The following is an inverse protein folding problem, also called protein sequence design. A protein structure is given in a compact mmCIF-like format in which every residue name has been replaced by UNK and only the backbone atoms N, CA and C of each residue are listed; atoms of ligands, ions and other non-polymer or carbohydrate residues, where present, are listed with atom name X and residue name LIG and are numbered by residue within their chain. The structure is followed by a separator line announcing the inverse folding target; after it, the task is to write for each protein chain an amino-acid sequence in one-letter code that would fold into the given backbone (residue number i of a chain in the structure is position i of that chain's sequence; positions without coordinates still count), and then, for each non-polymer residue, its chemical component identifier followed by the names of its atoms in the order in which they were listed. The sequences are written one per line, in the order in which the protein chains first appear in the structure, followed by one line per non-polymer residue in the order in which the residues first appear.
data_IF_852898120983
#
_entry.id   IF_852898120983
#
_cell.length_a   1.000
_cell.length_b   1.000
_cell.length_c   1.000
_cell.angle_alpha   90.00
_cell.angle_beta   90.00
_cell.angle_gamma   90.00
#
_symmetry.space_group_name_H-M   'P 1'
#
loop_
_entity.id
_entity.type
_entity.pdbx_description
1 polymer ?
#
# COMPACT_ATOMS: atom_id res chain seq x y z
N UNK A 1 22.39 -13.05 1.37
CA UNK A 1 21.95 -11.76 1.79
C UNK A 1 19.92 -12.23 1.53
N UNK A 2 20.15 -11.57 3.00
CA UNK A 2 18.15 -11.72 3.04
C UNK A 2 17.52 -10.40 2.12
N UNK A 3 16.81 -10.67 1.23
CA UNK A 3 16.11 -9.37 0.37
C UNK A 3 15.72 -8.62 1.25
N UNK A 4 15.57 -7.40 1.15
CA UNK A 4 14.47 -6.66 1.78
C UNK A 4 12.62 -6.93 1.67
N UNK A 5 12.22 -7.05 2.58
CA UNK A 5 10.58 -8.00 2.64
C UNK A 5 9.93 -6.91 1.84
N UNK A 6 8.78 -7.44 0.74
CA UNK A 6 8.06 -6.80 0.17
C UNK A 6 6.60 -6.58 0.78
N UNK A 7 6.41 -5.56 1.63
CA UNK A 7 5.27 -5.49 2.16
C UNK A 7 3.97 -4.13 2.08
N UNK A 8 2.75 -5.47 1.41
CA UNK A 8 1.71 -4.56 0.70
C UNK A 8 0.75 -4.33 1.69
N UNK A 9 0.60 -2.92 1.67
CA UNK A 9 -0.91 -2.05 2.35
C UNK A 9 -2.16 -1.70 1.78
N UNK A 10 -3.17 -2.13 2.32
CA UNK A 10 -4.36 -2.12 1.93
C UNK A 10 -4.29 -0.48 1.73
N UNK A 11 -5.06 0.31 0.59
CA UNK A 11 -5.55 1.45 0.99
C UNK A 11 -7.21 1.71 1.58
N UNK A 12 -7.93 2.71 1.71
CA UNK A 12 -9.45 2.82 2.05
C UNK A 12 -9.35 3.30 0.48
N UNK A 13 -10.82 3.62 0.73
CA UNK A 13 -11.55 4.83 -0.46
C UNK A 13 -12.59 5.46 0.28
N UNK A 14 -12.34 6.45 0.27
CA UNK A 14 -12.35 7.77 1.21
C UNK A 14 -12.52 8.87 -0.25
N UNK A 15 -14.15 9.56 0.09
CA UNK A 15 -13.70 11.55 -0.50
C UNK A 15 -12.69 12.14 -0.02
N UNK A 16 -12.00 12.15 -1.19
CA UNK A 16 -10.29 13.09 -0.74
C UNK A 16 -9.93 14.00 -1.41
N UNK A 17 -9.09 15.27 -1.15
CA UNK A 17 -9.05 16.10 -2.31
C UNK A 17 -7.33 16.27 -1.95
N UNK A 18 -6.67 16.80 -3.26
CA UNK A 18 -5.58 16.65 -3.64
C UNK A 18 -5.07 17.72 -4.92
N UNK A 19 -4.34 18.69 -4.77
CA UNK A 19 -3.92 19.37 -5.86
C UNK A 19 -5.66 19.92 -6.65
N UNK A 20 -5.59 19.74 -7.75
CA UNK A 20 -6.99 20.33 -8.49
C UNK A 20 -8.20 18.52 -8.42
N UNK A 21 -8.26 18.06 -7.67
CA UNK A 21 -9.28 16.70 -7.30
C UNK A 21 -9.79 16.63 -6.05
N UNK A 22 -11.31 16.05 -6.45
CA UNK A 22 -12.07 16.41 -5.39
C UNK A 22 -13.32 15.35 -5.81
N UNK A 23 -12.42 14.01 -5.21
CA UNK A 23 -12.77 12.61 -5.74
C UNK A 23 -13.04 11.60 -5.04
N UNK A 24 -13.35 10.45 -4.85
CA UNK A 24 -13.21 9.23 -4.25
C UNK A 24 -12.20 8.71 -4.68
N UNK A 25 -10.90 8.60 -3.62
CA UNK A 25 -9.64 7.69 -4.20
C UNK A 25 -9.48 6.88 -3.40
N UNK A 26 -8.66 5.83 -3.54
CA UNK A 26 -7.68 5.11 -3.20
C UNK A 26 -6.51 5.64 -1.94
N UNK A 27 -6.71 5.92 -0.61
CA UNK A 27 -5.79 6.91 0.28
C UNK A 27 -5.33 5.51 1.39
N UNK A 28 -3.86 6.25 1.69
CA UNK A 28 -2.89 5.46 2.29
C UNK A 28 -2.22 6.29 3.48
N UNK A 29 -2.57 6.25 4.46
CA UNK A 29 -1.61 7.12 5.72
C UNK A 29 -0.01 6.65 5.77
N UNK A 30 0.30 7.87 5.30
CA UNK A 30 1.69 7.56 5.18
C UNK A 30 2.56 7.64 6.26
N UNK A 31 1.81 6.92 7.46
CA UNK A 31 2.45 6.52 8.69
C UNK A 31 2.58 5.17 8.65
N UNK A 32 1.87 4.26 7.91
CA UNK A 32 2.02 2.92 7.47
C UNK A 32 3.10 2.56 6.40
N UNK A 33 3.59 3.23 5.32
CA UNK A 33 4.49 3.66 4.42
C UNK A 33 6.21 3.61 5.28
N UNK A 34 6.16 4.83 5.95
CA UNK A 34 7.23 5.17 6.88
C UNK A 34 7.63 3.79 7.92
N UNK A 35 6.85 3.59 8.48
CA UNK A 35 7.22 2.23 9.11
C UNK A 35 7.28 0.94 8.74
N UNK A 36 6.91 0.74 7.72
CA UNK A 36 7.47 -0.64 6.78
C UNK A 36 8.84 -0.06 6.40
N UNK A 37 9.29 1.13 5.92
CA UNK A 37 10.94 1.38 5.39
C UNK A 37 11.95 1.42 6.88
N UNK A 38 10.98 1.95 7.99
CA UNK A 38 11.96 2.38 9.18
C UNK A 38 12.29 0.78 9.59
N UNK A 39 11.27 -0.22 9.37
CA UNK A 39 11.66 -1.83 9.37
C UNK A 39 12.66 -2.91 8.43
N UNK A 40 13.15 -1.86 7.67
CA UNK A 40 14.07 -2.44 6.33
C UNK A 40 12.94 -2.89 5.36
N UNK A 41 11.50 -2.98 5.42
CA UNK A 41 11.16 -3.26 3.95
C UNK A 41 10.77 -2.29 2.92
N UNK A 42 9.81 -3.31 1.74
CA UNK A 42 9.61 -2.01 0.57
C UNK A 42 8.31 -1.96 0.84
N UNK A 43 7.70 -0.74 0.66
CA UNK A 43 6.30 -0.35 1.32
C UNK A 43 5.70 -0.75 -0.05
N UNK A 44 4.83 -1.62 -0.41
CA UNK A 44 3.47 -1.43 -1.60
C UNK A 44 2.32 -0.97 -1.27
N UNK A 45 1.90 0.42 -2.32
CA UNK A 45 0.48 0.38 -1.97
C UNK A 45 -0.32 0.15 -2.83
N UNK A 46 -1.68 -1.11 -2.18
CA UNK A 46 -2.16 -1.92 -2.89
C UNK A 46 -3.53 -1.37 -3.52
N UNK A 47 -4.02 -0.55 -3.72
CA UNK A 47 -5.83 0.05 -4.08
C UNK A 47 -6.58 -1.14 -3.78
N UNK A 48 -8.06 -1.30 -3.82
CA UNK A 48 -9.22 -2.09 -4.12
C UNK A 48 -9.19 -2.65 -5.01
N UNK A 49 -9.22 -4.15 -4.98
CA UNK A 49 -8.88 -4.79 -6.54
C UNK A 49 -9.92 -6.33 -6.50
N UNK A 50 -10.44 -6.44 -6.80
CA UNK A 50 -11.50 -7.69 -7.36
C UNK A 50 -10.86 -9.06 -7.14
N UNK A 51 -9.43 -9.15 -7.65
CA UNK A 51 -9.29 -9.87 -7.97
C UNK A 51 -7.41 -10.19 -8.04
N UNK A 52 -7.12 -9.93 -6.37
CA UNK A 52 -6.22 -9.72 -5.87
C UNK A 52 -4.70 -10.93 -5.96
N UNK A 53 -5.59 -11.93 -6.34
CA UNK A 53 -4.47 -12.97 -5.96
C UNK A 53 -2.81 -13.05 -6.80
N UNK A 54 -2.92 -12.65 -7.99
CA UNK A 54 -1.38 -12.72 -8.55
C UNK A 54 -0.82 -11.41 -8.19
N UNK A 55 -1.18 -10.59 -7.38
CA UNK A 55 -0.64 -9.12 -6.61
C UNK A 55 0.00 -10.13 -5.57
N UNK A 56 -0.75 -10.51 -5.12
CA UNK A 56 -0.76 -11.20 -3.51
C UNK A 56 1.00 -12.15 -3.52
N UNK A 57 0.96 -12.90 -4.84
CA UNK A 57 1.87 -13.77 -4.91
C UNK A 57 3.39 -13.00 -4.67
N UNK A 58 3.26 -11.74 -5.60
CA UNK A 58 4.65 -10.88 -4.99
C UNK A 58 4.92 -9.81 -3.88
N UNK A 59 4.00 -10.89 -2.68
CA UNK A 59 4.29 -9.78 -1.59
C UNK A 59 4.89 -10.90 -0.59
N UNK A 60 5.75 -10.66 0.48
CA UNK A 60 6.25 -11.41 1.40
C UNK A 60 5.55 -11.26 3.29
N UNK A 61 4.39 -10.01 2.69
CA UNK A 61 3.37 -9.67 3.80
C UNK A 61 2.72 -8.95 3.45
N UNK A 62 1.17 -8.62 4.37
CA UNK A 62 0.23 -7.92 4.02
C UNK A 62 -0.20 -7.10 5.35
N UNK A 63 -0.07 -5.84 5.21
CA UNK A 63 -0.48 -4.51 6.15
C UNK A 63 -2.24 -4.11 6.35
#
# INVERSE_FOLDING_TARGET
MSSRPVIGICASVERARWTYWDEEAAVLSMNYVRQVHEAGGIAVLLPPDPHPAELLRLLDGLL
#
